data_IF_735140777568
#
_entry.id   IF_735140777568
#
_cell.length_a   1.000
_cell.length_b   1.000
_cell.length_c   1.000
_cell.angle_alpha   90.00
_cell.angle_beta   90.00
_cell.angle_gamma   90.00
#
_symmetry.space_group_name_H-M   'P 1'
#
loop_
_entity.id
_entity.type
_entity.pdbx_description
1 polymer ?
#
# COMPACT_ATOMS: atom_id res chain seq x y z
N UNK A 1 -16.49 39.59 18.09
CA UNK A 1 -17.25 38.21 17.88
C UNK A 1 -15.52 37.50 16.77
N UNK A 2 -14.84 37.37 17.59
CA UNK A 2 -13.86 36.21 16.90
C UNK A 2 -13.65 35.05 17.58
N UNK A 3 -14.64 33.96 17.32
CA UNK A 3 -14.63 32.73 17.80
C UNK A 3 -14.60 31.78 16.77
N UNK A 4 -14.82 32.09 15.53
CA UNK A 4 -15.11 30.93 14.40
C UNK A 4 -13.76 30.84 13.89
N UNK A 5 -12.58 32.09 13.50
CA UNK A 5 -11.80 31.20 12.94
C UNK A 5 -10.86 30.36 13.73
N UNK A 6 -10.76 30.08 14.85
CA UNK A 6 -9.91 29.52 15.36
C UNK A 6 -10.04 27.83 15.07
N UNK A 7 -11.05 27.10 14.26
CA UNK A 7 -11.66 25.86 14.49
C UNK A 7 -11.32 25.53 13.08
N UNK A 8 -11.06 26.68 12.26
CA UNK A 8 -11.15 25.93 10.47
C UNK A 8 -9.31 25.24 10.33
N UNK A 9 -8.25 25.81 11.36
CA UNK A 9 -6.93 25.29 11.16
C UNK A 9 -6.46 24.19 11.94
N UNK A 10 -7.51 23.62 12.64
CA UNK A 10 -7.35 22.54 13.51
C UNK A 10 -7.41 20.60 12.27
N UNK A 11 -8.66 21.45 11.38
CA UNK A 11 -8.88 20.18 10.31
C UNK A 11 -7.90 19.74 9.24
N UNK A 12 -7.04 20.86 8.90
CA UNK A 12 -6.10 20.59 7.74
C UNK A 12 -4.99 19.83 7.89
N UNK A 13 -4.28 19.50 9.77
CA UNK A 13 -3.28 18.79 9.76
C UNK A 13 -3.71 17.47 10.23
N UNK A 14 -4.52 16.96 10.41
CA UNK A 14 -5.54 15.83 10.67
C UNK A 14 -5.46 15.04 8.51
N UNK A 15 -6.08 15.99 8.03
CA UNK A 15 -6.23 15.36 6.67
C UNK A 15 -5.25 15.37 6.03
N UNK A 16 -4.16 15.99 5.81
CA UNK A 16 -2.45 15.41 5.15
C UNK A 16 -1.82 14.72 5.76
N UNK A 17 -2.24 14.21 6.88
CA UNK A 17 -1.32 13.07 7.07
C UNK A 17 -1.87 11.53 6.75
N UNK A 18 -3.27 12.18 6.11
CA UNK A 18 -4.34 10.69 6.24
C UNK A 18 -4.16 10.37 4.88
N UNK A 19 -3.74 11.31 3.85
CA UNK A 19 -4.17 12.05 2.55
C UNK A 19 -2.96 10.99 1.97
N UNK A 20 -1.46 11.65 2.74
CA UNK A 20 -0.45 11.25 2.26
C UNK A 20 -0.50 9.35 2.58
N UNK A 21 -0.64 8.76 3.70
CA UNK A 21 -0.75 7.62 3.90
C UNK A 21 -1.55 7.08 3.02
N UNK A 22 -2.74 7.63 2.44
CA UNK A 22 -3.62 6.26 1.62
C UNK A 22 -2.89 6.69 0.10
N UNK A 23 -2.26 7.96 -0.55
CA UNK A 23 -1.15 8.23 -1.43
C UNK A 23 -0.44 7.18 -1.63
N UNK A 24 0.44 7.22 -0.23
CA UNK A 24 1.51 6.03 -0.24
C UNK A 24 1.12 4.32 -0.34
N UNK A 25 -0.22 3.98 0.31
CA UNK A 25 -0.58 2.64 -0.34
C UNK A 25 -1.09 2.65 -1.27
N UNK A 26 -1.48 3.59 -2.19
CA UNK A 26 -1.97 3.58 -4.03
C UNK A 26 -0.99 3.21 -4.84
N UNK A 27 0.47 4.25 -4.15
CA UNK A 27 1.32 3.72 -5.27
C UNK A 27 1.84 2.38 -4.96
N UNK A 28 1.97 1.84 -3.52
CA UNK A 28 2.12 0.42 -3.49
C UNK A 28 1.22 -0.14 -4.29
N UNK A 29 -0.15 -0.01 -4.41
CA UNK A 29 -0.91 -1.21 -4.78
C UNK A 29 -0.94 -1.11 -6.61
N UNK A 30 -0.45 0.39 -6.96
CA UNK A 30 0.20 0.72 -8.33
C UNK A 30 1.17 -0.45 -8.68
N UNK A 31 1.81 -0.23 -8.34
CA UNK A 31 3.28 -1.10 -8.85
C UNK A 31 2.77 -3.01 -8.37
N UNK A 32 1.96 -2.95 -7.40
CA UNK A 32 1.87 -4.64 -7.45
C UNK A 32 0.55 -5.31 -8.21
N UNK A 33 0.19 -4.08 -8.85
CA UNK A 33 -1.02 -4.59 -9.44
C UNK A 33 -0.47 -4.74 -11.21
N UNK A 34 0.69 -3.93 -11.43
CA UNK A 34 1.41 -3.75 -12.71
C UNK A 34 2.35 -5.19 -12.36
N UNK A 35 3.26 -5.32 -11.43
CA UNK A 35 3.79 -6.97 -11.70
C UNK A 35 3.28 -8.01 -11.89
N UNK A 36 1.68 -7.87 -11.35
CA UNK A 36 0.70 -9.01 -11.57
C UNK A 36 0.26 -9.07 -12.97
N UNK A 37 0.24 -8.07 -13.56
CA UNK A 37 -0.19 -7.72 -15.00
C UNK A 37 0.86 -7.86 -15.95
N UNK A 38 2.17 -8.38 -15.63
CA UNK A 38 3.61 -8.22 -16.43
C UNK A 38 4.18 -10.03 -16.09
N UNK A 39 3.54 -10.13 -14.72
CA UNK A 39 3.82 -11.60 -14.33
C UNK A 39 2.83 -12.43 -15.42
N UNK A 40 2.02 -12.38 -16.13
CA UNK A 40 1.03 -13.33 -16.81
C UNK A 40 2.25 -13.59 -18.11
N UNK A 41 3.25 -13.04 -18.63
CA UNK A 41 4.29 -13.16 -19.60
C UNK A 41 5.35 -13.38 -19.15
N UNK A 42 5.99 -12.54 -18.15
CA UNK A 42 7.07 -13.15 -17.43
C UNK A 42 7.34 -13.50 -16.27
N UNK A 43 8.43 -13.97 -16.33
CA UNK A 43 9.16 -14.32 -14.78
C UNK A 43 9.17 -13.30 -13.64
N UNK A 44 9.23 -13.89 -12.46
CA UNK A 44 9.14 -12.25 -11.55
C UNK A 44 10.05 -11.60 -11.25
N UNK A 45 11.16 -12.16 -11.66
CA UNK A 45 12.63 -11.13 -11.74
C UNK A 45 12.27 -9.94 -12.56
N UNK A 46 12.26 -10.42 -14.00
CA UNK A 46 12.27 -8.82 -15.12
C UNK A 46 10.59 -8.21 -14.28
N UNK A 47 9.87 -8.72 -14.24
CA UNK A 47 8.15 -7.80 -13.54
C UNK A 47 8.67 -6.93 -12.21
N UNK A 48 10.36 -6.88 -11.50
CA UNK A 48 10.02 -5.94 -10.32
C UNK A 48 11.31 -5.06 -10.74
N UNK A 49 11.90 -5.23 -11.94
CA UNK A 49 12.37 -4.81 -12.42
C UNK A 49 12.06 -3.55 -13.52
N UNK A 50 11.21 -4.03 -14.14
CA UNK A 50 9.84 -2.99 -14.86
C UNK A 50 9.65 -1.91 -13.68
N UNK A 51 9.19 -2.63 -13.06
CA UNK A 51 8.14 -2.09 -11.89
C UNK A 51 8.88 -1.96 -10.90
N UNK A 52 9.61 -0.83 -10.28
CA UNK A 52 10.71 -0.64 -9.33
C UNK A 52 9.56 -0.42 -7.51
N UNK A 53 9.34 -0.88 -6.65
CA UNK A 53 9.07 0.10 -5.50
C UNK A 53 10.03 0.98 -4.87
N UNK A 54 10.91 0.01 -4.08
CA UNK A 54 12.43 0.81 -3.55
C UNK A 54 13.32 -0.37 -3.65
N UNK A 55 14.46 0.48 -3.50
CA UNK A 55 15.49 -0.97 -3.17
C UNK A 55 15.50 -2.05 -2.59
N UNK A 56 15.48 -1.74 -1.26
CA UNK A 56 15.42 -3.21 0.01
C UNK A 56 14.02 -3.85 -0.37
N UNK A 57 12.89 -3.20 -0.41
CA UNK A 57 11.56 -4.36 -0.96
C UNK A 57 11.97 -5.34 -2.23
N UNK A 58 12.37 -4.62 -3.17
CA UNK A 58 12.78 -5.04 -4.46
C UNK A 58 13.78 -6.26 -4.06
N UNK A 59 14.99 -6.21 -3.17
CA UNK A 59 16.21 -7.06 -3.25
C UNK A 59 15.23 -8.54 -1.98
N UNK A 60 14.53 -7.88 -1.08
CA UNK A 60 13.48 -9.07 -0.65
C UNK A 60 12.60 -10.20 -1.49
N UNK A 61 12.17 -9.46 -2.49
CA UNK A 61 10.96 -9.56 -3.50
C UNK A 61 11.94 -10.76 -4.61
N UNK A 62 12.96 -9.98 -5.02
CA UNK A 62 14.20 -10.66 -5.92
C UNK A 62 14.42 -12.16 -5.30
N UNK A 63 14.91 -11.83 -4.04
CA UNK A 63 15.51 -13.39 -3.06
C UNK A 63 14.46 -14.48 -3.09
N UNK A 64 13.29 -13.69 -2.67
CA UNK A 64 12.13 -14.66 -2.73
C UNK A 64 11.81 -15.10 -3.89
N UNK A 65 12.21 -14.78 -4.99
CA UNK A 65 11.79 -14.74 -6.51
C UNK A 65 12.88 -16.10 -7.37
N UNK A 66 13.81 -16.14 -6.40
CA UNK A 66 15.17 -17.10 -6.75
C UNK A 66 14.55 -18.27 -5.70
N UNK A 67 13.79 -18.01 -4.47
CA UNK A 67 13.62 -19.43 -3.89
C UNK A 67 12.03 -20.35 -4.13
N UNK A 68 11.28 -19.43 -4.49
CA UNK A 68 9.81 -19.73 -5.13
C UNK A 68 9.69 -19.64 -6.24
N UNK A 69 8.67 -20.69 -6.54
CA UNK A 69 8.37 -20.49 -8.23
C UNK A 69 7.08 -19.13 -8.27
N UNK A 70 7.18 -18.67 -9.58
CA UNK A 70 5.99 -18.07 -9.94
C UNK A 70 5.09 -17.31 -9.35
N UNK A 71 4.40 -18.81 -9.61
CA UNK A 71 2.88 -19.39 -8.55
C UNK A 71 3.20 -18.54 -7.35
N UNK A 72 4.09 -18.69 -6.87
CA UNK A 72 4.22 -18.21 -5.18
C UNK A 72 4.22 -16.97 -5.16
N UNK A 73 4.94 -16.30 -5.56
CA UNK A 73 5.38 -14.86 -5.79
C UNK A 73 3.86 -14.23 -6.46
N UNK A 74 3.20 -14.66 -7.06
CA UNK A 74 2.09 -14.29 -7.63
C UNK A 74 0.88 -14.26 -6.21
N UNK A 75 0.90 -15.36 -5.85
CA UNK A 75 -0.02 -15.58 -4.59
C UNK A 75 0.05 -14.40 -3.44
N UNK A 76 1.51 -14.33 -3.44
CA UNK A 76 2.11 -13.13 -2.16
C UNK A 76 1.56 -12.05 -2.72
N UNK A 77 1.79 -11.37 -3.88
CA UNK A 77 1.10 -10.08 -4.53
C UNK A 77 -0.33 -10.40 -4.17
N UNK A 78 -0.88 -10.79 -4.79
CA UNK A 78 -2.60 -11.05 -4.63
C UNK A 78 -2.94 -10.95 -2.93
N UNK A 79 -2.19 -11.64 -2.03
CA UNK A 79 -2.63 -11.31 -0.79
C UNK A 79 -2.20 -10.02 -0.18
N UNK A 80 -0.96 -9.32 -0.20
CA UNK A 80 -1.04 -8.28 -0.23
C UNK A 80 -1.46 -7.55 -1.04
N UNK A 81 -1.71 -7.51 -1.78
CA UNK A 81 -2.95 -6.42 -2.65
C UNK A 81 -4.50 -6.64 -1.50
N UNK A 82 -4.85 -7.50 -0.99
CA UNK A 82 -5.67 -7.27 -0.23
C UNK A 82 -5.63 -6.82 1.30
N UNK A 83 -4.96 -7.06 1.38
CA UNK A 83 -4.46 -6.48 2.93
C UNK A 83 -4.04 -5.04 2.56
N UNK A 84 -3.58 -4.27 1.28
CA UNK A 84 -2.76 -3.20 1.15
C UNK A 84 -4.74 -2.23 0.69
N UNK A 85 -5.54 -2.94 0.33
CA UNK A 85 -6.54 -2.73 0.16
C UNK A 85 -7.46 -2.34 1.16
N UNK A 86 -7.64 -3.28 2.30
CA UNK A 86 -7.93 -3.09 3.42
C UNK A 86 -7.62 -2.11 4.12
N UNK A 87 -6.28 -1.87 4.13
CA UNK A 87 -5.54 -0.73 5.06
C UNK A 87 -6.23 0.99 4.60
N UNK A 88 -6.02 0.65 3.11
CA UNK A 88 -5.99 2.06 2.67
C UNK A 88 -7.61 1.95 2.81
N UNK A 89 -8.98 1.86 2.93
CA UNK A 89 -9.79 1.55 3.12
C UNK A 89 -10.71 1.89 4.89
N UNK A 90 -9.30 1.27 6.00
CA UNK A 90 -9.44 1.36 7.25
C UNK A 90 -8.84 3.14 7.34
N UNK A 91 -8.01 3.81 6.72
CA UNK A 91 -7.07 4.82 6.29
C UNK A 91 -8.77 6.00 5.95
N UNK A 92 -9.51 5.42 5.34
CA UNK A 92 -10.45 6.14 4.21
C UNK A 92 -11.10 6.64 4.94
N UNK A 93 -11.94 5.64 6.42
CA UNK A 93 -13.31 5.61 7.49
C UNK A 93 -12.98 7.07 8.04
N UNK A 94 -12.05 7.78 8.40
CA UNK A 94 -12.12 8.84 9.64
C UNK A 94 -12.31 8.07 11.23
N UNK A 95 -11.33 6.93 11.18
CA UNK A 95 -11.29 6.07 12.34
C UNK A 95 -10.53 6.40 13.38
N UNK A 96 -11.18 6.39 14.81
CA UNK A 96 -10.28 6.97 15.76
C UNK A 96 -9.07 5.74 15.78
N UNK A 97 -7.93 6.33 16.38
CA UNK A 97 -6.87 5.65 16.22
C UNK A 97 -6.81 3.86 16.67
N UNK A 98 -7.91 3.86 18.04
CA UNK A 98 -8.41 2.32 18.55
C UNK A 98 -8.96 1.71 17.89
N UNK A 99 -10.07 2.23 16.25
CA UNK A 99 -10.66 1.68 15.64
C UNK A 99 -9.81 1.62 14.39
N UNK A 100 -9.11 2.18 13.70
CA UNK A 100 -7.99 2.02 12.56
C UNK A 100 -7.06 0.88 13.26
N UNK A 101 -6.87 0.27 14.08
CA UNK A 101 -5.76 0.07 14.85
C UNK A 101 -6.80 -1.72 14.86
N UNK A 102 -7.77 -1.85 15.50
CA UNK A 102 -8.55 -2.79 14.95
C UNK A 102 -9.35 -3.09 13.87
N UNK A 103 -9.68 -1.98 12.66
CA UNK A 103 -9.14 -2.22 11.41
C UNK A 103 -8.19 -3.19 10.84
N UNK A 104 -6.87 -2.55 10.89
CA UNK A 104 -5.72 -3.15 10.21
C UNK A 104 -5.66 -4.18 11.25
N UNK A 105 -5.76 -5.00 11.67
CA UNK A 105 -5.81 -6.28 12.93
C UNK A 105 -5.96 -7.34 11.70
N UNK A 106 -5.46 -8.58 11.22
CA UNK A 106 -5.78 -9.67 10.47
C UNK A 106 -6.89 -10.15 10.91
#
# INVERSE_FOLDING_TARGET
MPIFVLLIFTLSLFGGWRESNITAIDTIIQTYESRLSCLQEHEAIPCIERHPQDPRSDALAKTFSMSFPKSYYKAKLRRDLAILKKQKLCFGKALTPQEAKACLSP
#
